data_IF_610698637962
#
_entry.id   IF_610698637962
#
_cell.length_a   1.000
_cell.length_b   1.000
_cell.length_c   1.000
_cell.angle_alpha   90.00
_cell.angle_beta   90.00
_cell.angle_gamma   90.00
#
_symmetry.space_group_name_H-M   'P 1'
#
loop_
_entity.id
_entity.type
_entity.pdbx_description
1 polymer ?
#
# COMPACT_ATOMS: atom_id res chain seq x y z
N UNK A 1 -37.81 33.05 -43.10
CA UNK A 1 -37.49 32.94 -41.11
C UNK A 1 -36.20 31.82 -41.36
N UNK A 2 -35.13 32.97 -40.55
CA UNK A 2 -33.66 32.46 -40.22
C UNK A 2 -33.49 32.08 -38.91
N UNK A 3 -33.95 30.86 -38.70
CA UNK A 3 -33.58 30.52 -37.48
C UNK A 3 -32.25 30.49 -36.73
N UNK A 4 -31.60 31.63 -35.80
CA UNK A 4 -30.50 31.60 -35.20
C UNK A 4 -29.95 31.03 -34.14
N UNK A 5 -29.51 29.16 -34.50
CA UNK A 5 -29.14 28.37 -33.26
C UNK A 5 -27.57 28.79 -32.91
N UNK A 6 -27.93 29.90 -31.86
CA UNK A 6 -26.14 29.89 -31.01
C UNK A 6 -26.20 28.87 -30.10
N UNK A 7 -25.01 28.19 -30.82
CA UNK A 7 -24.48 26.92 -29.90
C UNK A 7 -23.45 27.80 -29.36
N UNK A 8 -23.62 27.35 -27.67
CA UNK A 8 -22.82 28.26 -26.65
C UNK A 8 -21.51 26.61 -26.16
N UNK A 9 -20.60 26.85 -26.53
CA UNK A 9 -19.78 25.99 -26.11
C UNK A 9 -19.48 25.83 -24.75
N UNK A 10 -20.05 25.17 -23.64
CA UNK A 10 -19.64 25.35 -22.44
C UNK A 10 -18.68 24.37 -21.83
N UNK A 11 -17.57 24.91 -21.59
CA UNK A 11 -15.97 25.16 -21.42
C UNK A 11 -16.14 24.48 -19.95
N UNK A 12 -16.19 23.23 -20.04
CA UNK A 12 -15.90 22.17 -18.50
C UNK A 12 -14.62 22.85 -17.81
N UNK A 13 -14.10 23.48 -17.52
CA UNK A 13 -12.85 23.91 -16.53
C UNK A 13 -12.56 22.70 -14.91
N UNK A 14 -11.99 21.69 -15.96
CA UNK A 14 -11.89 20.69 -14.39
C UNK A 14 -10.76 21.27 -13.76
N UNK A 15 -11.23 22.02 -12.50
CA UNK A 15 -10.11 22.34 -11.73
C UNK A 15 -9.69 20.98 -10.97
N UNK A 16 -8.13 20.69 -11.37
CA UNK A 16 -7.42 19.98 -10.39
C UNK A 16 -6.83 20.87 -9.44
N UNK A 17 -7.40 20.54 -8.13
CA UNK A 17 -7.03 20.98 -6.51
C UNK A 17 -6.15 20.15 -6.47
N UNK A 18 -4.92 21.24 -6.37
CA UNK A 18 -3.43 20.65 -6.06
C UNK A 18 -3.94 20.22 -4.10
N UNK A 19 -3.13 18.95 -4.30
CA UNK A 19 -3.53 18.66 -2.80
C UNK A 19 -2.40 19.28 -1.85
N UNK A 20 -2.58 19.87 -0.75
CA UNK A 20 -1.96 20.71 0.01
C UNK A 20 -1.13 19.35 1.13
N UNK A 21 0.09 20.24 1.29
CA UNK A 21 0.96 19.07 2.52
C UNK A 21 0.41 19.17 4.03
N UNK A 22 -0.01 17.94 4.30
CA UNK A 22 -0.09 17.66 5.54
C UNK A 22 1.01 18.49 6.63
N UNK A 23 0.13 19.39 7.65
CA UNK A 23 0.50 19.71 8.80
C UNK A 23 1.40 18.52 9.26
N UNK A 24 2.50 19.43 9.80
CA UNK A 24 3.97 18.11 11.18
C UNK A 24 3.42 17.66 12.06
N UNK A 25 3.11 17.70 12.44
CA UNK A 25 1.73 17.08 13.89
C UNK A 25 1.22 15.51 13.33
N UNK A 26 0.86 16.01 11.71
CA UNK A 26 0.23 14.66 11.07
C UNK A 26 1.38 13.45 10.37
N UNK A 27 2.24 14.27 9.33
CA UNK A 27 3.11 13.83 8.77
C UNK A 27 4.28 13.19 9.73
N UNK A 28 4.66 13.84 10.06
CA UNK A 28 6.09 13.36 11.53
C UNK A 28 6.36 11.91 11.92
N UNK A 29 4.21 11.63 12.73
CA UNK A 29 4.52 10.42 13.32
C UNK A 29 4.19 9.10 11.50
N UNK A 30 4.06 9.67 10.74
CA UNK A 30 3.55 8.95 9.68
C UNK A 30 5.06 8.31 9.15
N UNK A 31 5.87 9.43 8.74
CA UNK A 31 6.91 9.20 8.41
C UNK A 31 8.06 8.19 9.22
N UNK A 32 7.74 8.59 10.53
CA UNK A 32 8.69 7.76 11.87
C UNK A 32 8.42 6.15 11.86
N UNK A 33 7.09 6.06 11.34
CA UNK A 33 6.38 4.50 11.37
C UNK A 33 7.31 3.96 10.17
N UNK A 34 7.09 4.71 9.31
CA UNK A 34 7.60 4.48 7.80
C UNK A 34 9.26 3.85 7.81
N UNK A 35 9.39 4.80 8.11
CA UNK A 35 11.22 4.60 8.28
C UNK A 35 11.77 3.79 9.79
N UNK A 36 10.40 2.89 10.27
CA UNK A 36 10.92 2.28 11.28
C UNK A 36 11.83 0.40 10.97
N UNK A 37 12.75 0.52 10.36
CA UNK A 37 14.02 0.00 9.98
C UNK A 37 13.17 -1.75 11.03
N UNK A 38 13.50 -1.09 12.66
CA UNK A 38 13.73 -2.57 13.40
C UNK A 38 12.51 -2.41 13.83
N UNK A 39 10.98 -1.98 13.41
CA UNK A 39 9.80 -2.57 13.31
C UNK A 39 9.96 -3.46 12.12
N UNK A 40 10.29 -3.22 10.77
CA UNK A 40 10.20 -3.87 9.84
C UNK A 40 11.00 -5.02 9.13
N UNK A 41 12.02 -4.74 10.12
CA UNK A 41 13.15 -5.91 9.63
C UNK A 41 12.64 -7.09 10.56
N UNK A 42 12.05 -7.05 11.60
CA UNK A 42 11.92 -8.31 12.69
C UNK A 42 10.21 -8.73 12.37
N UNK A 43 9.42 -8.02 11.85
CA UNK A 43 8.44 -8.41 11.81
C UNK A 43 7.86 -9.56 11.23
N UNK A 44 8.43 -10.36 10.97
CA UNK A 44 8.07 -12.22 10.53
C UNK A 44 8.91 -12.88 11.45
N UNK A 45 9.80 -12.05 12.29
CA UNK A 45 10.89 -12.96 13.65
C UNK A 45 10.04 -14.21 14.30
N UNK A 46 8.88 -14.05 14.56
CA UNK A 46 8.07 -14.31 16.04
C UNK A 46 7.21 -15.50 14.87
N UNK A 47 6.43 -15.27 13.56
CA UNK A 47 5.87 -16.17 13.19
C UNK A 47 6.01 -17.21 12.27
N UNK A 48 7.33 -16.01 11.79
CA UNK A 48 7.93 -17.11 10.22
C UNK A 48 9.43 -17.58 10.68
N UNK A 49 9.96 -17.03 11.91
CA UNK A 49 11.69 -16.77 11.84
C UNK A 49 12.77 -16.26 10.97
N UNK A 50 11.81 -15.22 9.96
CA UNK A 50 12.58 -14.88 9.25
C UNK A 50 12.86 -13.59 9.49
N UNK A 51 14.20 -13.16 9.44
CA UNK A 51 14.57 -11.49 9.56
C UNK A 51 15.09 -10.80 8.19
N UNK A 52 14.41 -9.56 8.21
CA UNK A 52 14.64 -8.91 6.45
C UNK A 52 15.67 -7.77 7.06
N UNK A 53 16.13 -7.55 6.17
CA UNK A 53 17.19 -6.69 5.85
C UNK A 53 16.76 -4.94 5.17
N UNK A 54 15.31 -4.14 6.16
CA UNK A 54 14.80 -3.12 5.42
C UNK A 54 15.19 -1.88 6.70
N UNK A 55 15.47 -0.93 5.41
CA UNK A 55 15.48 0.44 6.51
C UNK A 55 14.65 1.39 6.29
N UNK A 56 13.38 0.74 5.28
CA UNK A 56 11.75 1.66 5.26
C UNK A 56 10.72 0.25 5.14
N UNK A 57 9.85 0.72 5.39
CA UNK A 57 8.19 -0.01 4.89
C UNK A 57 8.65 -0.32 3.85
N UNK A 58 9.17 0.74 2.31
CA UNK A 58 9.05 0.87 1.16
C UNK A 58 10.17 0.11 0.69
N UNK A 59 11.24 -0.44 1.33
CA UNK A 59 11.93 -1.32 0.79
C UNK A 59 11.17 -2.77 0.74
N UNK A 60 10.09 -2.80 0.82
CA UNK A 60 9.70 -4.36 0.83
C UNK A 60 9.17 -4.58 -1.14
N UNK A 61 9.01 -3.13 -1.56
CA UNK A 61 8.76 -3.76 -3.01
C UNK A 61 9.66 -3.76 -3.78
N UNK A 62 10.75 -4.00 -3.25
CA UNK A 62 12.19 -4.37 -3.92
C UNK A 62 12.21 -5.82 -3.22
N UNK A 63 11.23 -6.74 -2.67
CA UNK A 63 11.53 -8.11 -2.51
C UNK A 63 11.68 -9.07 -3.39
N UNK A 64 11.92 -9.79 -3.73
CA UNK A 64 11.75 -10.97 -4.25
C UNK A 64 10.39 -11.53 -3.78
N UNK A 65 9.64 -12.45 -4.38
CA UNK A 65 7.64 -13.09 -4.64
C UNK A 65 8.48 -13.85 -3.29
N UNK A 66 9.30 -14.60 -2.71
CA UNK A 66 9.20 -15.28 -1.72
C UNK A 66 9.19 -14.55 -0.35
N UNK A 67 10.25 -13.24 -0.36
CA UNK A 67 10.31 -12.39 1.15
C UNK A 67 9.05 -11.64 0.95
N UNK A 68 8.06 -11.11 -0.27
CA UNK A 68 6.63 -10.47 0.08
C UNK A 68 6.03 -11.06 0.36
N UNK A 69 5.58 -12.83 0.17
CA UNK A 69 4.79 -13.55 0.66
C UNK A 69 5.35 -13.74 1.69
N UNK A 70 6.40 -14.31 2.74
CA UNK A 70 6.61 -13.69 3.75
C UNK A 70 6.34 -12.52 4.53
N UNK A 71 6.64 -11.91 4.51
CA UNK A 71 6.41 -10.31 4.70
C UNK A 71 4.76 -10.05 4.47
N UNK A 72 3.80 -10.46 3.89
CA UNK A 72 2.70 -10.37 3.21
C UNK A 72 1.59 -11.43 4.76
N UNK A 73 2.30 -12.35 5.22
CA UNK A 73 1.99 -13.39 5.67
C UNK A 73 2.15 -13.34 7.31
N UNK A 74 2.99 -12.06 7.57
CA UNK A 74 3.63 -12.25 9.14
C UNK A 74 2.32 -11.18 9.72
N UNK A 75 1.64 -11.65 10.10
CA UNK A 75 0.90 -10.44 11.15
C UNK A 75 1.31 -9.64 11.68
N UNK A 76 2.42 -9.60 12.31
CA UNK A 76 3.50 -8.83 12.90
C UNK A 76 4.10 -7.56 11.70
N UNK A 77 3.85 -7.77 10.60
CA UNK A 77 4.43 -7.19 9.48
C UNK A 77 3.25 -6.50 8.95
N UNK A 78 2.06 -6.99 8.63
CA UNK A 78 0.86 -6.67 7.79
C UNK A 78 -0.23 -6.06 8.85
N UNK A 79 -0.35 -5.73 10.25
CA UNK A 79 -0.55 -4.86 10.92
C UNK A 79 -0.27 -3.50 10.95
N UNK A 80 1.09 -3.21 11.16
CA UNK A 80 1.86 -1.86 11.25
C UNK A 80 1.27 -1.51 9.73
N UNK A 81 1.27 -2.39 8.79
CA UNK A 81 0.67 -1.56 7.26
C UNK A 81 -0.77 -0.88 7.01
N UNK A 82 -1.63 -2.19 7.92
CA UNK A 82 -3.23 -1.65 8.19
C UNK A 82 -3.12 -0.62 8.77
N UNK A 83 -2.76 -0.48 9.85
CA UNK A 83 -2.83 0.65 10.91
C UNK A 83 -2.50 1.78 10.23
N UNK A 84 -1.11 2.08 9.58
CA UNK A 84 -0.98 3.12 8.47
C UNK A 84 -2.05 3.59 7.10
N UNK A 85 -2.75 2.35 6.71
CA UNK A 85 -3.73 2.72 5.73
C UNK A 85 -4.99 3.35 6.54
N UNK A 86 -4.88 3.13 8.05
CA UNK A 86 -6.32 4.01 8.99
C UNK A 86 -5.89 5.04 9.00
N UNK A 87 -4.52 5.50 9.21
CA UNK A 87 -3.78 7.08 10.18
C UNK A 87 -3.35 7.69 9.06
N UNK A 88 -3.64 7.44 7.46
CA UNK A 88 -2.95 8.44 6.98
C UNK A 88 -4.02 9.14 5.73
N UNK A 89 -4.02 10.76 6.49
CA UNK A 89 -5.29 11.45 5.63
C UNK A 89 -4.84 11.28 4.33
N UNK A 90 -6.48 11.15 3.63
CA UNK A 90 -6.00 10.88 2.11
C UNK A 90 -6.30 12.16 0.95
N UNK A 91 -6.40 13.74 1.99
CA UNK A 91 -6.51 14.70 1.57
C UNK A 91 -5.46 15.65 1.69
N UNK A 92 -4.17 15.17 1.70
CA UNK A 92 -3.11 15.95 1.46
C UNK A 92 -2.07 15.21 1.65
N UNK A 93 -1.02 15.84 1.16
CA UNK A 93 0.46 15.15 0.46
C UNK A 93 1.66 15.19 1.97
N UNK A 94 2.12 13.86 1.46
CA UNK A 94 3.23 13.94 2.67
C UNK A 94 4.47 13.88 2.28
N UNK A 95 5.54 15.12 2.61
CA UNK A 95 6.59 15.21 2.32
C UNK A 95 8.09 14.07 2.76
N UNK A 96 8.11 13.42 1.64
CA UNK A 96 8.82 11.72 1.96
C UNK A 96 10.44 11.85 1.15
N UNK A 97 11.09 11.67 1.64
CA UNK A 97 12.52 11.50 1.01
C UNK A 97 12.76 12.57 0.19
N UNK A 98 12.17 14.29 0.70
CA UNK A 98 12.40 14.95 -0.56
C UNK A 98 11.56 15.40 -1.41
N UNK A 99 10.36 14.81 -1.52
CA UNK A 99 9.37 14.67 -2.84
C UNK A 99 7.79 14.83 -1.97
N UNK A 100 7.23 15.08 -2.47
CA UNK A 100 5.56 15.03 -1.94
C UNK A 100 4.77 13.75 -2.23
N UNK A 101 4.29 12.84 -1.80
CA UNK A 101 3.76 12.15 -1.99
C UNK A 101 2.14 11.56 -1.63
N UNK A 102 1.27 10.33 -2.23
CA UNK A 102 0.39 10.48 -1.59
C UNK A 102 0.47 9.12 -1.07
N UNK A 103 1.08 9.36 0.34
CA UNK A 103 1.24 8.04 1.10
C UNK A 103 0.13 6.99 1.35
N UNK A 104 -1.41 7.97 1.66
CA UNK A 104 -2.50 7.43 1.84
C UNK A 104 -2.90 5.68 1.28
N UNK A 105 -2.65 6.73 -0.82
CA UNK A 105 -2.20 5.81 -1.82
C UNK A 105 -1.18 4.86 -2.15
N UNK A 106 -0.25 4.66 -1.75
CA UNK A 106 0.98 3.95 -1.88
C UNK A 106 1.05 3.15 -0.43
N UNK A 107 0.57 3.25 0.75
CA UNK A 107 0.28 2.52 1.65
C UNK A 107 -0.83 1.68 1.23
N UNK A 108 -1.75 2.21 0.82
CA UNK A 108 -2.96 1.41 0.65
C UNK A 108 -2.56 0.04 -0.74
N UNK A 109 -1.58 0.63 -1.48
CA UNK A 109 -1.52 0.07 -2.76
C UNK A 109 -0.87 -1.46 -1.91
N UNK A 110 0.27 -0.94 -1.19
CA UNK A 110 1.02 -2.37 -0.75
C UNK A 110 0.24 -3.20 0.20
N UNK A 111 -1.00 -2.76 0.64
CA UNK A 111 -1.37 -3.47 1.75
C UNK A 111 -2.54 -4.31 0.85
N UNK A 112 -3.10 -3.90 -0.22
CA UNK A 112 -4.14 -4.84 -1.16
C UNK A 112 -3.06 -5.53 -1.90
N UNK A 113 -1.68 -5.20 -2.38
CA UNK A 113 -0.94 -6.14 -2.72
C UNK A 113 -0.77 -7.56 -2.13
N UNK A 114 -0.85 -7.48 -0.34
CA UNK A 114 -0.27 -8.27 0.06
C UNK A 114 -1.56 -9.08 0.64
N UNK A 115 -2.61 -8.28 0.40
CA UNK A 115 -4.24 -9.45 0.52
C UNK A 115 -4.14 -9.95 -0.60
N UNK A 116 -3.93 -9.77 -1.84
CA UNK A 116 -3.76 -10.43 -3.24
C UNK A 116 -2.99 -11.47 -2.87
N UNK A 117 -1.54 -11.34 -2.78
CA UNK A 117 -0.84 -12.35 -2.33
C UNK A 117 -1.37 -13.60 -1.34
N UNK A 118 -1.85 -13.01 -0.73
CA UNK A 118 -2.54 -14.00 0.54
C UNK A 118 -3.77 -14.83 -0.36
N UNK A 119 -4.33 -14.35 -0.82
CA UNK A 119 -5.68 -14.59 -1.55
C UNK A 119 -5.30 -16.17 -2.92
N UNK A 120 -3.86 -15.52 -3.14
CA UNK A 120 -3.68 -16.36 -4.04
C UNK A 120 -2.51 -17.23 -3.49
N UNK A 121 -1.94 -16.88 -2.79
CA UNK A 121 -1.17 -18.10 -2.21
C UNK A 121 -1.87 -19.70 -1.59
N UNK A 122 -2.89 -18.90 -0.76
CA UNK A 122 -4.26 -20.03 -0.51
C UNK A 122 -5.52 -20.72 -1.25
N UNK A 123 -5.48 -20.03 -2.41
CA UNK A 123 -6.05 -20.71 -3.68
C UNK A 123 -4.96 -22.09 -4.00
N UNK A 124 -3.76 -21.35 -4.21
CA UNK A 124 -3.08 -22.84 -4.43
C UNK A 124 -2.94 -23.66 -4.23
N UNK A 125 -2.54 -23.56 -2.55
CA UNK A 125 -2.92 -24.52 -1.41
C UNK A 125 -4.17 -25.10 -1.78
N UNK A 126 -5.21 -24.58 -2.04
CA UNK A 126 -6.15 -25.55 -2.00
C UNK A 126 -6.29 -26.50 -3.50
N UNK A 127 -6.04 -25.83 -4.65
CA UNK A 127 -5.65 -26.35 -5.81
C UNK A 127 -4.79 -27.90 -5.68
N UNK A 128 -3.91 -27.42 -5.23
CA UNK A 128 -3.13 -28.75 -4.89
C UNK A 128 -3.20 -29.61 -3.90
N UNK A 129 -4.22 -29.25 -2.71
CA UNK A 129 -4.73 -30.39 -1.83
C UNK A 129 -6.10 -30.95 -2.77
N UNK A 130 -6.54 -30.21 -3.76
CA UNK A 130 -8.25 -31.12 -4.87
C UNK A 130 -7.14 -32.24 -5.73
N UNK A 131 -6.13 -31.74 -6.29
CA UNK A 131 -5.39 -32.53 -7.08
C UNK A 131 -5.12 -33.89 -6.25
N UNK A 132 -4.68 -33.81 -5.27
CA UNK A 132 -3.63 -34.84 -4.64
C UNK A 132 -5.07 -35.86 -3.94
N UNK A 133 -6.40 -35.09 -3.57
CA UNK A 133 -7.51 -36.28 -3.21
C UNK A 133 -8.01 -36.96 -4.95
N UNK A 134 -7.52 -36.10 -5.98
CA UNK A 134 -8.49 -36.31 -7.20
C UNK A 134 -7.73 -37.10 -7.99
N UNK A 135 -6.35 -37.74 -8.11
CA UNK A 135 -5.00 -38.50 -8.10
C UNK A 135 -5.57 -39.74 -7.22
N UNK A 136 -6.54 -40.46 -6.65
CA UNK A 136 -6.89 -41.72 -6.24
C UNK A 136 -7.91 -42.17 -7.04
#
# INVERSE_FOLDING_TARGET
MRVATTFRLLSIVATVSAQELCDSGVSDPIVATLDNSALFSSCATAEMGVQTRVSSLFDVLQFAAKDLIIFCRAYGCLSPVRDLVASIPPNCLIKYHGSAHNLSKEVAALHDECIETNNATTQAANDDMARYFLDI
#
